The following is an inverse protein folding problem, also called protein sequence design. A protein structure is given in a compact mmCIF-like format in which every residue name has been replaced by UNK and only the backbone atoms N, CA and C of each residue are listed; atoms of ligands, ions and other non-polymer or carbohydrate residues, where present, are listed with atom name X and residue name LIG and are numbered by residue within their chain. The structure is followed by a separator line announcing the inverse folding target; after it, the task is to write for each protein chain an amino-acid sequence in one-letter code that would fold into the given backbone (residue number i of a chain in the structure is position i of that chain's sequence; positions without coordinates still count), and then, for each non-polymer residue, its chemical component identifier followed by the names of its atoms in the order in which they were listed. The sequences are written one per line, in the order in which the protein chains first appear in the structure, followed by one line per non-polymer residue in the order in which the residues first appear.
data_IF_804874465999
#
_entry.id   IF_804874465999
#
_cell.length_a   1.000
_cell.length_b   1.000
_cell.length_c   1.000
_cell.angle_alpha   90.00
_cell.angle_beta   90.00
_cell.angle_gamma   90.00
#
_symmetry.space_group_name_H-M   'P 1'
#
loop_
_entity.id
_entity.type
_entity.pdbx_description
1 polymer ?
#
# COMPACT_ATOMS: atom_id res chain seq x y z
N UNK A 1 5.35 -48.42 39.16
CA UNK A 1 5.03 -47.64 37.83
C UNK A 1 4.49 -46.27 37.94
N UNK A 2 4.80 -45.37 39.19
CA UNK A 2 4.32 -43.89 38.90
C UNK A 2 5.43 -43.29 38.69
N UNK A 3 6.75 -43.82 37.95
CA UNK A 3 7.22 -42.92 37.29
C UNK A 3 6.78 -43.08 35.72
N UNK A 4 6.56 -43.72 35.27
CA UNK A 4 5.94 -44.18 33.70
C UNK A 4 4.82 -43.18 33.69
N UNK A 5 3.76 -43.54 34.48
CA UNK A 5 2.98 -42.61 34.09
C UNK A 5 2.86 -40.58 34.35
N UNK A 6 3.40 -40.81 35.01
CA UNK A 6 4.43 -39.54 34.76
C UNK A 6 4.68 -38.58 34.21
N UNK A 7 5.76 -39.24 33.10
CA UNK A 7 6.52 -39.46 31.65
C UNK A 7 5.14 -39.04 30.78
N UNK A 8 4.36 -39.85 30.70
CA UNK A 8 3.32 -39.60 29.61
C UNK A 8 2.69 -38.89 30.13
N UNK A 9 1.97 -37.86 31.26
CA UNK A 9 1.46 -36.96 31.40
C UNK A 9 2.23 -35.70 30.92
N UNK A 10 3.20 -35.52 31.48
CA UNK A 10 4.07 -34.58 30.58
C UNK A 10 4.47 -34.60 29.63
N UNK A 11 4.40 -35.62 28.64
CA UNK A 11 4.36 -35.55 27.22
C UNK A 11 3.10 -35.22 26.64
N UNK A 12 2.04 -35.15 27.55
CA UNK A 12 0.88 -34.79 26.78
C UNK A 12 0.65 -33.65 27.04
N UNK A 13 0.65 -33.20 28.19
CA UNK A 13 0.59 -31.57 28.50
C UNK A 13 1.66 -30.41 27.48
N UNK A 14 2.96 -31.19 27.69
CA UNK A 14 3.88 -30.29 26.83
C UNK A 14 3.43 -30.37 25.34
N UNK A 15 2.94 -31.37 24.39
CA UNK A 15 2.00 -31.54 23.40
C UNK A 15 1.07 -30.69 23.03
N UNK A 16 0.15 -30.58 24.11
CA UNK A 16 -1.01 -29.63 24.15
C UNK A 16 -0.95 -28.21 24.33
N UNK A 17 0.38 -28.00 25.15
CA UNK A 17 0.64 -26.70 25.23
C UNK A 17 1.62 -25.97 23.85
N UNK A 18 2.38 -26.51 23.36
CA UNK A 18 2.97 -26.75 21.88
C UNK A 18 1.59 -27.07 20.59
N UNK A 19 0.56 -27.22 20.85
CA UNK A 19 -0.58 -27.36 19.85
C UNK A 19 -1.69 -25.99 19.81
N UNK A 20 -1.51 -25.51 21.56
CA UNK A 20 -2.05 -24.54 21.45
C UNK A 20 -0.79 -23.52 20.87
N UNK A 21 0.09 -23.52 20.88
CA UNK A 21 0.82 -22.37 20.81
C UNK A 21 0.90 -22.42 19.20
N UNK A 22 0.77 -23.21 17.96
CA UNK A 22 0.80 -23.32 17.17
C UNK A 22 -0.61 -22.87 15.74
N UNK A 23 -1.61 -23.43 16.99
CA UNK A 23 -3.19 -22.98 16.70
C UNK A 23 -3.13 -21.06 16.64
N UNK A 24 -2.94 -20.26 18.13
CA UNK A 24 -2.54 -19.01 18.23
C UNK A 24 -1.81 -18.55 17.51
N UNK A 25 -0.69 -19.01 17.02
CA UNK A 25 0.42 -18.60 15.92
C UNK A 25 0.17 -18.00 14.81
N UNK A 26 -0.71 -19.42 14.34
CA UNK A 26 -1.50 -19.70 13.09
C UNK A 26 -3.00 -18.60 12.96
N UNK A 27 -3.78 -18.15 13.94
CA UNK A 27 -4.50 -17.62 13.75
C UNK A 27 -3.83 -15.93 14.03
N UNK A 28 -2.97 -15.61 14.60
CA UNK A 28 -2.55 -14.39 14.78
C UNK A 28 -1.98 -14.10 13.44
N UNK A 29 -1.23 -15.22 12.78
CA UNK A 29 -0.66 -14.97 11.42
C UNK A 29 -1.41 -14.86 10.69
N UNK A 30 -2.53 -15.55 10.55
CA UNK A 30 -3.58 -15.82 9.53
C UNK A 30 -4.20 -13.98 9.64
N UNK A 31 -4.54 -13.46 10.65
CA UNK A 31 -4.90 -12.20 11.17
C UNK A 31 -4.09 -11.21 10.63
N UNK A 32 -2.89 -10.98 11.30
CA UNK A 32 -1.84 -10.25 10.31
C UNK A 32 -1.71 -10.45 8.75
N UNK A 33 -2.09 -11.38 8.47
CA UNK A 33 -2.18 -11.80 6.22
C UNK A 33 -2.99 -11.24 6.18
N UNK A 34 -4.46 -11.21 6.81
CA UNK A 34 -6.00 -10.38 6.58
C UNK A 34 -6.11 -8.86 6.78
N UNK A 35 -5.13 -8.62 7.53
CA UNK A 35 -5.16 -7.19 7.47
C UNK A 35 -4.19 -6.19 6.83
N UNK A 36 -2.75 -6.91 6.42
CA UNK A 36 -2.35 -6.70 5.89
C UNK A 36 -2.74 -6.78 4.45
N UNK A 37 -3.37 -7.25 3.84
CA UNK A 37 -3.84 -7.26 2.71
C UNK A 37 -5.14 -5.92 2.12
N UNK A 38 -5.58 -5.46 3.66
CA UNK A 38 -6.52 -4.63 3.52
C UNK A 38 -5.91 -2.87 3.42
N UNK A 39 -4.57 -2.84 3.81
CA UNK A 39 -3.47 -1.90 3.76
C UNK A 39 -2.89 -1.64 2.44
N UNK A 40 -2.47 -3.19 2.03
CA UNK A 40 -1.79 -2.62 0.80
C UNK A 40 -2.42 -3.72 -0.49
N UNK A 41 -2.63 -2.44 -1.28
CA UNK A 41 -3.08 -3.15 -2.67
C UNK A 41 -2.18 -3.97 -3.35
N UNK A 42 -1.10 -4.44 -2.88
CA UNK A 42 0.47 -5.06 -3.59
C UNK A 42 0.50 -6.43 -2.43
N UNK A 43 1.06 -7.13 -3.70
CA UNK A 43 2.04 -8.60 -3.01
C UNK A 43 2.63 -8.24 -1.82
N UNK A 44 2.57 -8.24 -0.38
CA UNK A 44 3.45 -7.39 0.84
C UNK A 44 4.57 -8.71 1.27
N UNK A 45 4.27 -9.65 0.77
CA UNK A 45 5.03 -11.14 0.46
C UNK A 45 6.23 -10.84 -0.61
N UNK A 46 5.95 -9.84 -1.63
CA UNK A 46 7.05 -9.43 -2.68
C UNK A 46 8.49 -8.76 -1.23
N UNK A 47 7.95 -7.86 -0.94
CA UNK A 47 9.27 -7.46 0.03
C UNK A 47 10.14 -8.43 0.73
N UNK A 48 9.50 -9.71 0.86
CA UNK A 48 10.59 -10.94 2.10
C UNK A 48 11.14 -11.88 0.71
N UNK A 49 11.10 -11.73 -0.55
CA UNK A 49 11.63 -12.57 -1.20
C UNK A 49 12.89 -12.03 -1.98
N UNK A 50 13.69 -12.46 -1.86
CA UNK A 50 15.09 -12.02 -2.21
C UNK A 50 15.41 -11.77 -3.77
N UNK A 51 14.29 -11.26 -4.47
CA UNK A 51 14.05 -11.42 -5.53
C UNK A 51 14.45 -10.05 -5.76
N UNK A 52 14.93 -9.48 -7.06
CA UNK A 52 15.52 -7.67 -7.38
C UNK A 52 14.33 -7.26 -7.40
N UNK A 53 14.32 -5.96 -6.58
CA UNK A 53 13.57 -5.30 -7.04
C UNK A 53 13.21 -4.51 -8.54
N UNK A 54 12.00 -4.09 -8.79
CA UNK A 54 12.15 -3.58 -10.30
C UNK A 54 12.58 -2.23 -10.06
N UNK A 55 13.23 -2.17 -11.38
CA UNK A 55 13.73 -0.18 -10.88
C UNK A 55 15.43 -0.82 -10.54
N UNK A 56 15.59 -1.77 -9.61
CA UNK A 56 16.84 -1.89 -8.90
C UNK A 56 18.08 -1.97 -10.06
N UNK A 57 17.90 -2.67 -10.98
CA UNK A 57 19.01 -2.45 -12.66
C UNK A 57 19.17 -1.19 -12.92
N UNK A 58 18.31 -0.49 -13.29
CA UNK A 58 18.42 1.32 -13.22
C UNK A 58 19.32 1.95 -12.42
N UNK A 59 19.31 1.41 -10.85
CA UNK A 59 19.71 1.82 -9.90
C UNK A 59 18.86 3.02 -8.96
N UNK A 60 17.74 2.54 -9.30
CA UNK A 60 16.49 3.60 -9.27
C UNK A 60 15.31 2.75 -8.74
N UNK A 61 14.83 2.91 -7.36
CA UNK A 61 13.01 2.16 -7.50
C UNK A 61 12.35 3.64 -6.95
N UNK A 62 11.19 3.42 -7.80
CA UNK A 62 10.29 4.68 -7.17
C UNK A 62 9.10 4.20 -7.36
N UNK A 63 8.09 4.57 -5.90
CA UNK A 63 7.10 4.27 -5.45
C UNK A 63 6.01 5.40 -5.36
N UNK A 64 5.14 5.32 -5.84
CA UNK A 64 3.97 6.39 -5.99
C UNK A 64 2.60 6.14 -4.52
N UNK A 65 2.70 6.97 -3.82
CA UNK A 65 2.04 6.53 -2.63
C UNK A 65 0.96 7.44 -3.18
N UNK A 66 -0.80 7.29 -3.06
CA UNK A 66 -1.71 7.86 -2.76
C UNK A 66 -2.71 7.79 -1.48
N UNK A 67 -3.44 9.13 -1.36
CA UNK A 67 -3.86 8.94 -0.24
C UNK A 67 -5.16 9.28 -0.23
N UNK A 68 -6.08 8.46 0.05
CA UNK A 68 -7.76 9.04 -0.54
C UNK A 68 -8.28 8.54 0.88
N UNK A 69 -9.65 9.85 0.34
CA UNK A 69 -10.73 9.94 1.72
C UNK A 69 -12.16 8.92 1.68
N UNK A 70 -11.62 8.29 1.28
CA UNK A 70 -13.04 7.16 0.66
C UNK A 70 -14.13 6.53 1.58
N UNK A 71 -13.28 6.34 2.93
CA UNK A 71 -13.63 6.01 3.86
C UNK A 71 -14.01 7.12 5.22
N UNK A 72 -13.93 8.72 4.81
CA UNK A 72 -14.46 9.53 5.68
C UNK A 72 -15.94 9.70 5.67
N UNK A 73 -16.50 9.46 6.74
CA UNK A 73 -17.70 10.14 6.85
C UNK A 73 -18.24 11.34 6.46
N UNK A 74 -17.29 12.50 7.05
CA UNK A 74 -17.72 13.51 6.23
C UNK A 74 -17.60 14.09 4.80
N UNK A 75 -16.97 13.01 4.17
CA UNK A 75 -16.88 13.38 2.69
C UNK A 75 -18.23 12.47 1.54
N UNK A 76 -18.60 13.16 0.73
CA UNK A 76 -19.96 12.53 -0.40
C UNK A 76 -19.25 11.52 -1.41
N UNK A 77 -18.26 10.39 -0.43
CA UNK A 77 -18.34 9.38 -1.40
C UNK A 77 -17.05 9.31 -2.65
N UNK A 78 -16.44 11.19 -2.83
CA UNK A 78 -15.13 11.14 -3.42
C UNK A 78 -14.52 10.42 -3.21
N UNK A 79 -13.47 9.69 -3.93
CA UNK A 79 -12.55 8.55 -4.31
C UNK A 79 -11.38 9.46 -4.80
N UNK A 80 -11.11 11.09 -4.03
CA UNK A 80 -9.88 11.87 -4.62
C UNK A 80 -9.07 11.30 -3.73
N UNK A 81 -7.89 11.59 -4.32
CA UNK A 81 -6.22 11.08 -4.02
C UNK A 81 -6.01 13.08 -3.64
N UNK A 82 -6.30 12.99 -2.25
CA UNK A 82 -5.92 14.44 -1.56
C UNK A 82 -4.13 14.39 -1.07
N UNK A 83 -4.03 13.32 -1.05
CA UNK A 83 -2.12 13.08 -0.95
C UNK A 83 -1.66 12.52 -1.91
N UNK A 84 -0.59 13.09 -2.43
CA UNK A 84 0.17 12.47 -3.63
C UNK A 84 1.41 12.51 -3.72
N UNK A 85 1.77 11.79 -3.63
CA UNK A 85 3.94 11.17 -2.81
C UNK A 85 4.79 10.69 -3.68
N UNK A 86 5.62 11.04 -4.57
CA UNK A 86 6.44 10.07 -5.02
C UNK A 86 7.79 9.76 -4.47
N UNK A 87 7.71 8.57 -3.96
CA UNK A 87 9.28 8.04 -3.48
C UNK A 87 10.45 7.61 -3.70
N UNK A 88 11.16 8.38 -4.40
CA UNK A 88 12.49 7.88 -5.20
C UNK A 88 13.63 7.34 -4.39
N UNK A 89 14.07 6.01 -4.28
CA UNK A 89 15.15 5.26 -3.67
C UNK A 89 16.11 5.20 -4.45
N UNK A 90 17.09 5.73 -4.21
CA UNK A 90 18.60 5.67 -5.25
C UNK A 90 19.10 4.04 -4.21
N UNK A 91 19.25 2.61 -5.01
CA UNK A 91 19.58 1.62 -4.43
C UNK A 91 21.29 1.37 -4.68
N UNK A 92 21.35 2.43 -5.44
CA UNK A 92 23.43 2.17 -5.44
C UNK A 92 23.93 3.40 -4.27
N UNK A 93 23.49 4.58 -3.88
CA UNK A 93 24.08 5.28 -3.00
C UNK A 93 23.46 5.33 -1.41
N UNK A 94 21.82 4.36 -1.59
CA UNK A 94 21.47 4.11 -0.68
C UNK A 94 20.86 4.86 0.24
N UNK A 95 20.08 6.18 -0.55
CA UNK A 95 19.48 7.60 -0.19
C UNK A 95 17.59 7.27 -0.67
N UNK A 96 16.89 8.25 -0.03
CA UNK A 96 15.81 8.06 -0.59
C UNK A 96 15.50 9.80 -0.27
N UNK A 97 14.14 9.89 -1.78
CA UNK A 97 13.85 11.86 -1.65
C UNK A 97 12.12 11.08 -2.00
N UNK A 98 11.54 11.87 -1.20
CA UNK A 98 10.01 12.17 -1.10
C UNK A 98 9.42 13.57 -1.59
N UNK A 99 9.07 13.33 -2.19
CA UNK A 99 8.28 14.53 -3.30
C UNK A 99 7.04 14.89 -3.27
N UNK A 100 6.25 15.17 -2.63
CA UNK A 100 4.67 15.41 -2.46
C UNK A 100 4.13 16.56 -3.70
N UNK A 101 3.52 15.53 -4.37
CA UNK A 101 2.96 16.53 -5.62
C UNK A 101 1.44 17.02 -5.44
N UNK A 102 1.25 18.44 -5.27
CA UNK A 102 0.27 19.13 -5.32
C UNK A 102 -1.36 18.32 -5.44
N UNK A 103 -2.03 18.01 -5.23
CA UNK A 103 -3.48 17.20 -5.76
C UNK A 103 -3.71 18.58 -6.20
N UNK A 104 -3.86 19.69 -6.52
CA UNK A 104 -4.79 20.52 -7.49
C UNK A 104 -3.77 21.13 -8.82
N UNK A 105 -2.64 19.82 -9.07
CA UNK A 105 -1.61 19.88 -10.58
C UNK A 105 -2.79 19.81 -11.10
N UNK A 106 -2.67 20.61 -12.31
CA UNK A 106 -3.30 20.46 -13.65
C UNK A 106 -2.64 20.10 -14.44
N UNK A 107 -3.25 18.36 -14.98
CA UNK A 107 -2.54 17.17 -15.76
C UNK A 107 -3.32 17.17 -16.94
N UNK A 108 -2.66 16.45 -17.83
CA UNK A 108 -3.54 15.74 -19.22
C UNK A 108 -3.59 14.01 -18.60
N UNK A 109 -5.42 13.69 -18.52
CA UNK A 109 -5.48 12.36 -18.21
C UNK A 109 -5.44 11.32 -19.20
N UNK A 110 -4.59 11.71 -20.10
CA UNK A 110 -4.56 10.77 -21.23
C UNK A 110 -5.68 10.18 -22.02
N UNK A 111 -6.54 10.24 -21.47
CA UNK A 111 -7.97 10.06 -22.12
C UNK A 111 -9.38 10.90 -22.12
N UNK A 112 -10.16 11.01 -22.83
CA UNK A 112 -11.05 11.54 -22.88
C UNK A 112 -12.81 11.06 -22.16
N UNK A 113 -12.28 10.01 -22.25
CA UNK A 113 -13.56 9.03 -21.15
C UNK A 113 -13.45 9.50 -20.07
N UNK A 114 -12.92 10.58 -19.70
CA UNK A 114 -13.26 11.11 -17.89
C UNK A 114 -14.50 11.50 -18.30
N UNK A 115 -15.58 11.91 -16.98
CA UNK A 115 -16.30 12.92 -16.81
C UNK A 115 -16.16 14.58 -17.01
N UNK A 116 -14.83 14.41 -16.24
CA UNK A 116 -14.38 16.09 -16.14
C UNK A 116 -13.48 16.25 -17.68
N UNK A 117 -13.69 15.20 -18.51
CA UNK A 117 -12.98 15.79 -19.92
C UNK A 117 -11.46 15.29 -19.40
N UNK A 118 -10.70 15.69 -21.00
CA UNK A 118 -9.48 15.28 -21.23
C UNK A 118 -8.04 16.05 -20.26
N UNK A 119 -8.74 16.93 -19.62
CA UNK A 119 -7.69 17.90 -18.40
C UNK A 119 -8.63 17.98 -16.79
N UNK A 120 -7.47 18.20 -15.81
CA UNK A 120 -8.22 18.39 -15.05
C UNK A 120 -6.66 18.31 -13.99
N UNK A 121 -7.57 18.53 -12.59
CA UNK A 121 -6.64 18.25 -11.25
C UNK A 121 -5.70 16.73 -11.04
N UNK A 122 -4.73 16.53 -10.62
CA UNK A 122 -4.43 15.22 -10.86
C UNK A 122 -5.39 14.62 -9.68
N UNK A 123 -5.54 15.18 -8.55
CA UNK A 123 -6.71 14.61 -7.66
C UNK A 123 -7.84 13.57 -8.13
N UNK A 124 -8.46 14.38 -9.13
CA UNK A 124 -9.65 13.34 -10.26
C UNK A 124 -9.10 12.17 -10.73
N UNK A 125 -7.94 12.18 -10.76
CA UNK A 125 -7.45 11.00 -12.20
C UNK A 125 -7.77 9.48 -11.50
N UNK A 126 -7.13 8.94 -10.30
CA UNK A 126 -8.03 8.00 -9.59
C UNK A 126 -9.49 7.99 -9.71
N UNK A 127 -10.34 8.78 -9.49
CA UNK A 127 -11.53 8.47 -9.52
C UNK A 127 -12.07 8.24 -11.17
N UNK A 128 -11.27 8.89 -11.89
CA UNK A 128 -11.34 8.91 -13.71
C UNK A 128 -11.22 7.72 -13.98
N UNK A 129 -10.04 7.17 -13.60
CA UNK A 129 -9.48 5.52 -13.65
C UNK A 129 -10.97 4.36 -13.13
N UNK A 130 -11.15 4.94 -11.76
CA UNK A 130 -12.19 3.82 -12.00
C UNK A 130 -13.43 3.57 -12.41
N UNK A 131 -13.86 5.27 -12.35
CA UNK A 131 -15.52 5.12 -13.39
C UNK A 131 -15.02 4.48 -14.82
N UNK A 132 -13.68 4.95 -15.60
CA UNK A 132 -13.54 4.46 -16.77
C UNK A 132 -13.15 2.72 -17.08
N UNK A 133 -13.06 2.26 -15.48
CA UNK A 133 -12.59 1.00 -15.93
C UNK A 133 -11.34 0.84 -16.71
N UNK A 134 -10.28 2.07 -16.38
CA UNK A 134 -8.95 2.07 -16.92
C UNK A 134 -8.25 0.37 -16.94
N UNK A 135 -7.34 0.23 -18.22
CA UNK A 135 -6.78 -1.05 -18.64
C UNK A 135 -6.02 -0.97 -19.48
N UNK A 136 -4.68 -0.41 -18.96
CA UNK A 136 -3.36 -0.54 -20.22
C UNK A 136 -2.68 -1.21 -20.07
N UNK A 137 -1.79 -2.18 -20.76
CA UNK A 137 -0.76 -3.44 -20.58
C UNK A 137 0.55 -2.29 -19.71
N UNK A 138 1.08 -3.09 -18.84
CA UNK A 138 2.24 -2.72 -18.15
C UNK A 138 1.62 -1.64 -16.70
N UNK A 139 0.34 -1.37 -16.19
CA UNK A 139 -0.14 -0.42 -15.66
C UNK A 139 -1.54 -1.65 -14.84
N UNK A 140 -1.70 -1.42 -13.06
CA UNK A 140 -2.62 -2.12 -12.61
C UNK A 140 -3.96 -1.48 -13.28
N UNK A 141 -4.76 -2.26 -13.35
CA UNK A 141 -6.31 -2.01 -13.10
C UNK A 141 -6.83 -0.63 -12.86
N UNK A 142 -7.74 -0.16 -13.56
CA UNK A 142 -8.52 1.18 -12.58
C UNK A 142 -7.88 2.28 -12.25
N UNK A 143 -8.26 2.73 -11.21
CA UNK A 143 -7.76 4.47 -10.48
C UNK A 143 -6.29 4.21 -10.36
N UNK A 144 -5.32 3.08 -9.76
CA UNK A 144 -3.99 4.13 -9.62
C UNK A 144 -3.38 3.32 -10.83
N UNK A 145 -3.77 2.94 -12.02
CA UNK A 145 -3.14 2.76 -13.22
C UNK A 145 -3.39 3.92 -14.29
N UNK A 146 -4.42 4.57 -14.10
CA UNK A 146 -4.25 5.73 -14.55
C UNK A 146 -3.62 6.68 -13.81
N UNK A 147 -3.38 6.96 -12.59
CA UNK A 147 -2.66 7.92 -11.81
C UNK A 147 -1.18 7.84 -11.77
N UNK A 148 -0.79 6.27 -12.15
CA UNK A 148 0.35 6.07 -12.51
C UNK A 148 0.73 6.80 -14.03
N UNK A 149 -0.01 6.16 -14.77
CA UNK A 149 0.59 6.64 -15.95
C UNK A 149 0.52 8.45 -16.41
N UNK A 150 -0.43 8.97 -15.56
CA UNK A 150 -0.37 10.61 -15.44
C UNK A 150 0.75 11.08 -14.76
N UNK A 151 1.00 10.44 -13.92
CA UNK A 151 2.45 11.12 -13.21
C UNK A 151 3.58 10.14 -13.93
N UNK A 152 3.78 9.74 -14.34
CA UNK A 152 5.05 9.28 -15.09
C UNK A 152 5.21 9.88 -16.20
N UNK A 153 4.38 10.44 -17.37
CA UNK A 153 3.86 11.21 -18.14
C UNK A 153 3.98 12.95 -17.96
N UNK A 154 3.48 13.37 -16.90
CA UNK A 154 4.05 14.29 -15.99
C UNK A 154 4.95 14.43 -15.61
N UNK A 155 5.91 13.84 -15.12
CA UNK A 155 7.19 14.13 -14.53
C UNK A 155 8.53 13.22 -15.30
N UNK A 156 8.33 12.48 -16.00
CA UNK A 156 9.48 11.77 -16.49
C UNK A 156 10.15 10.93 -16.33
N UNK A 157 9.12 10.05 -14.97
CA UNK A 157 9.85 9.07 -14.26
C UNK A 157 8.99 7.77 -14.12
N UNK A 158 9.72 6.57 -14.24
CA UNK A 158 9.31 4.96 -14.21
C UNK A 158 8.73 4.77 -12.98
N UNK A 159 7.77 4.72 -12.54
CA UNK A 159 6.67 3.68 -11.59
C UNK A 159 7.07 2.67 -11.51
N UNK A 160 7.79 1.97 -9.96
CA UNK A 160 7.89 0.45 -10.13
C UNK A 160 6.72 -0.17 -9.20
N UNK A 161 6.53 0.41 -8.06
CA UNK A 161 5.23 0.23 -6.79
C UNK A 161 4.85 1.34 -6.39
N UNK A 162 3.19 1.06 -6.47
CA UNK A 162 2.49 1.62 -5.65
C UNK A 162 1.92 1.35 -4.36
N UNK A 163 1.18 2.26 -3.31
CA UNK A 163 0.25 2.07 -2.47
C UNK A 163 -0.68 3.19 -2.54
N UNK A 164 -1.80 2.41 -2.40
CA UNK A 164 -3.13 3.03 -1.94
C UNK A 164 -3.31 3.40 -0.60
N UNK A 165 -3.77 4.22 0.29
CA UNK A 165 -4.10 4.42 1.94
C UNK A 165 -4.65 5.20 2.26
N UNK A 166 -6.10 4.63 2.44
CA UNK A 166 -6.94 5.63 3.33
C UNK A 166 -6.80 6.24 4.49
N UNK A 167 -7.69 6.59 5.23
CA UNK A 167 -7.78 7.31 6.68
C UNK A 167 -8.14 5.96 7.46
N UNK A 168 -8.52 5.20 7.28
CA UNK A 168 -8.36 3.86 8.23
C UNK A 168 -7.43 3.44 7.98
N UNK A 169 -6.79 2.98 7.38
CA UNK A 169 -5.30 2.81 6.82
C UNK A 169 -4.34 2.98 7.58
N UNK A 170 -4.20 4.64 7.40
CA UNK A 170 -3.79 6.31 7.76
C UNK A 170 -3.30 5.39 9.86
N UNK A 171 -4.80 5.49 10.03
CA UNK A 171 -4.80 5.41 11.26
C UNK A 171 -4.12 4.06 11.97
N UNK A 172 -4.56 2.94 11.35
CA UNK A 172 -4.10 1.53 11.73
C UNK A 172 -2.44 1.40 11.62
N UNK A 173 -1.84 1.86 10.59
CA UNK A 173 -0.60 2.56 10.44
C UNK A 173 0.10 3.30 11.52
N UNK A 174 -0.72 4.18 11.57
CA UNK A 174 0.07 5.67 12.81
C UNK A 174 -0.17 4.91 14.76
N UNK A 175 -1.32 4.34 14.84
CA UNK A 175 -1.41 3.05 15.90
C UNK A 175 -0.45 1.65 16.10
N UNK A 176 -0.05 0.82 14.74
CA UNK A 176 0.91 0.30 14.73
C UNK A 176 2.61 0.29 15.33
N UNK A 177 2.81 2.02 14.83
CA UNK A 177 4.06 2.56 15.68
C UNK A 177 4.03 3.03 16.85
N UNK A 178 2.60 3.24 17.75
CA UNK A 178 2.78 3.80 19.27
C UNK A 178 2.32 5.19 18.95
N UNK A 179 1.59 5.45 17.87
CA UNK A 179 1.28 7.18 17.48
C UNK A 179 2.18 7.72 17.15
N UNK A 180 1.96 8.96 17.28
CA UNK A 180 2.89 10.22 16.84
C UNK A 180 2.90 11.62 17.43
N UNK A 181 3.66 12.18 18.21
CA UNK A 181 3.65 13.51 18.60
C UNK A 181 3.40 14.76 17.80
N UNK A 182 2.71 15.41 18.19
CA UNK A 182 2.29 16.50 17.07
C UNK A 182 2.36 17.85 17.74
N UNK A 183 3.22 18.45 17.98
CA UNK A 183 3.56 19.98 18.51
C UNK A 183 2.33 20.66 17.56
N UNK A 184 1.17 21.63 17.79
CA UNK A 184 0.39 22.72 17.33
C UNK A 184 1.17 23.93 17.90
N UNK A 185 1.64 24.82 16.72
CA UNK A 185 2.05 26.12 17.09
C UNK A 185 0.69 26.88 17.10
#
# INVERSE_FOLDING_TARGET
DRHSRRRKIIKRTLLIFVLIGVLAGGFLGWKFLKNTAKVFDGNVLGFFDSTKLKGEDTGRVNILLAGTSEDDPGHDGAKLTDSIMLVSIDTVNKTAFMTSIPRDLWVSYQTKECSVGYQGKINAVYTCGEQIGFKEEGYPDGGMGLLEKVVEDAFGVDINYHAKINYTAFEEAVNAVGGIDITLK
#
